data_IF_758736157781
#
_entry.id   IF_758736157781
#
_cell.length_a   1.000
_cell.length_b   1.000
_cell.length_c   1.000
_cell.angle_alpha   90.00
_cell.angle_beta   90.00
_cell.angle_gamma   90.00
#
_symmetry.space_group_name_H-M   'P 1'
#
loop_
_entity.id
_entity.type
_entity.pdbx_description
1 polymer ?
#
# COMPACT_ATOMS: atom_id res chain seq x y z
N UNK A 1 15.28 0.70 -8.63
CA UNK A 1 15.64 -0.22 -7.22
C UNK A 1 15.02 0.86 -5.67
N UNK A 2 15.26 1.92 -6.23
CA UNK A 2 15.10 2.90 -5.18
C UNK A 2 13.71 3.11 -4.37
N UNK A 3 12.40 3.17 -5.60
CA UNK A 3 10.90 3.53 -4.61
C UNK A 3 10.30 2.41 -3.68
N UNK A 4 10.84 1.61 -3.40
CA UNK A 4 10.05 0.03 -2.79
C UNK A 4 10.46 0.79 -1.00
N UNK A 5 12.06 0.92 -0.19
CA UNK A 5 12.14 0.88 0.61
C UNK A 5 11.76 2.63 1.06
N UNK A 6 11.81 3.41 0.31
CA UNK A 6 11.20 4.77 0.41
C UNK A 6 10.13 4.95 1.02
N UNK A 7 8.64 4.15 -0.04
CA UNK A 7 7.46 4.26 0.62
C UNK A 7 7.26 3.70 1.75
N UNK A 8 7.78 2.62 2.17
CA UNK A 8 7.69 2.06 3.59
C UNK A 8 8.13 2.73 5.05
N UNK A 9 9.50 3.21 4.69
CA UNK A 9 9.83 4.20 5.69
C UNK A 9 8.79 5.33 5.83
N UNK A 10 8.13 6.09 4.36
CA UNK A 10 7.18 7.31 4.54
C UNK A 10 6.01 6.63 5.54
N UNK A 11 5.64 5.66 4.70
CA UNK A 11 4.42 4.96 5.84
C UNK A 11 4.62 4.61 7.17
N UNK A 12 5.77 4.30 7.45
CA UNK A 12 6.00 3.73 8.96
C UNK A 12 6.28 4.88 9.86
N UNK A 13 6.80 6.02 9.23
CA UNK A 13 7.06 7.63 9.77
C UNK A 13 5.62 8.27 10.24
N UNK A 14 4.90 8.18 9.50
CA UNK A 14 3.86 8.88 9.56
C UNK A 14 3.01 7.77 10.88
N UNK A 15 3.48 6.68 11.09
CA UNK A 15 2.88 5.88 12.08
C UNK A 15 1.63 4.43 11.34
N UNK A 16 1.84 4.33 9.81
CA UNK A 16 1.37 3.34 9.30
C UNK A 16 1.85 1.97 8.90
N UNK A 17 1.38 1.38 8.30
CA UNK A 17 1.87 -0.25 7.95
C UNK A 17 1.26 -0.18 6.58
N UNK A 18 2.43 -0.65 5.71
CA UNK A 18 2.04 -1.19 4.45
C UNK A 18 1.98 -2.60 4.60
N UNK A 19 0.75 -3.79 4.00
CA UNK A 19 1.29 -4.99 3.80
C UNK A 19 0.43 -5.28 2.12
N UNK A 20 1.16 -6.67 2.10
CA UNK A 20 0.98 -7.10 0.02
C UNK A 20 0.09 -8.38 1.29
N UNK A 21 -1.09 -8.09 0.39
CA UNK A 21 -2.21 -9.09 0.80
C UNK A 21 -1.73 -10.27 -1.11
N UNK A 22 -1.81 -9.92 -1.91
CA UNK A 22 -1.79 -10.63 -2.55
C UNK A 22 -1.30 -10.16 -4.43
N UNK A 23 -0.66 -10.77 -5.42
CA UNK A 23 0.26 -10.01 -6.26
C UNK A 23 -0.51 -10.98 -7.44
N UNK A 24 -1.04 -10.56 -8.65
CA UNK A 24 -1.00 -11.08 -10.12
C UNK A 24 -0.85 -10.44 -10.97
N UNK A 25 -0.99 -10.78 -12.15
CA UNK A 25 -1.12 -10.04 -13.47
C UNK A 25 -2.07 -8.76 -13.82
N UNK A 26 -2.71 -9.13 -13.24
CA UNK A 26 -4.37 -8.39 -12.92
C UNK A 26 -4.63 -7.37 -12.20
N UNK A 27 -4.23 -7.80 -10.61
CA UNK A 27 -4.25 -6.93 -9.42
C UNK A 27 -2.93 -7.17 -8.66
N UNK A 28 -2.63 -5.77 -7.81
CA UNK A 28 -2.18 -5.65 -6.48
C UNK A 28 -2.84 -5.54 -5.26
N UNK A 29 -3.02 -6.49 -4.21
CA UNK A 29 -3.82 -5.57 -3.49
C UNK A 29 -2.67 -5.92 -2.08
N UNK A 30 -3.11 -4.14 -1.38
CA UNK A 30 -2.48 -3.91 -0.40
C UNK A 30 -3.58 -3.30 0.79
N UNK A 31 -2.76 -3.39 2.22
CA UNK A 31 -3.59 -2.85 2.95
C UNK A 31 -2.80 -2.35 3.94
N UNK A 32 -3.17 -0.56 4.03
CA UNK A 32 -2.55 0.09 5.15
C UNK A 32 -3.53 -0.02 6.31
N UNK A 33 -2.60 -0.16 7.31
CA UNK A 33 -2.76 -0.81 8.36
C UNK A 33 -2.81 0.89 9.87
N UNK A 34 -2.87 0.44 11.00
CA UNK A 34 -2.37 1.68 12.04
C UNK A 34 -2.67 2.63 12.09
N UNK A 35 -1.96 4.13 12.12
CA UNK A 35 -2.24 4.64 12.45
C UNK A 35 -3.22 5.30 10.71
N UNK A 36 -2.91 4.89 9.75
CA UNK A 36 -3.47 5.30 8.46
C UNK A 36 -4.72 4.03 8.25
N UNK A 37 -5.44 3.48 9.12
CA UNK A 37 -6.20 2.90 8.94
C UNK A 37 -7.61 3.14 9.13
N UNK A 38 -8.66 3.88 8.14
CA UNK A 38 -9.31 4.26 8.51
C UNK A 38 -9.60 5.98 8.65
N UNK A 39 -8.22 6.39 8.35
CA UNK A 39 -7.57 7.91 7.88
C UNK A 39 -8.63 8.18 6.72
N UNK A 40 -9.24 9.38 6.59
CA UNK A 40 -10.11 9.78 5.68
C UNK A 40 -9.59 10.48 4.09
N UNK A 41 -7.83 11.01 4.88
CA UNK A 41 -7.10 11.15 4.00
C UNK A 41 -6.27 9.82 3.25
N UNK A 42 -6.46 8.88 3.43
CA UNK A 42 -6.25 7.67 2.66
C UNK A 42 -6.26 7.36 1.17
N UNK A 43 -7.45 7.83 0.66
CA UNK A 43 -7.93 8.65 -0.59
C UNK A 43 -6.77 9.12 -1.58
N UNK A 44 -6.40 10.04 -0.96
CA UNK A 44 -4.99 10.89 -1.17
C UNK A 44 -4.00 10.29 -1.06
N UNK A 45 -3.50 9.73 -0.13
CA UNK A 45 -2.27 8.52 0.11
C UNK A 45 -2.45 7.67 -1.33
N UNK A 46 -3.36 6.90 -0.64
CA UNK A 46 -3.17 6.09 -2.38
C UNK A 46 -3.05 6.85 -3.55
N UNK A 47 -3.81 7.77 -3.92
CA UNK A 47 -4.03 8.29 -5.37
C UNK A 47 -2.88 9.10 -5.75
N UNK A 48 -1.69 9.80 -4.74
CA UNK A 48 -0.81 10.71 -5.20
C UNK A 48 1.06 10.10 -4.81
N UNK A 49 0.19 8.51 -3.95
CA UNK A 49 1.84 8.16 -2.79
C UNK A 49 2.01 7.01 -3.72
N UNK A 50 0.63 5.81 -3.09
CA UNK A 50 1.11 4.58 -3.09
C UNK A 50 0.60 4.20 -4.94
N UNK A 51 -0.68 4.61 -5.56
CA UNK A 51 -0.40 4.55 -6.77
C UNK A 51 0.32 4.70 -7.59
N UNK A 52 1.35 5.90 -7.95
CA UNK A 52 2.12 6.03 -8.74
C UNK A 52 3.38 5.36 -8.91
N UNK A 53 3.76 4.96 -7.45
CA UNK A 53 5.27 3.84 -7.46
C UNK A 53 4.48 2.50 -7.78
N UNK A 54 3.78 2.34 -7.81
CA UNK A 54 3.41 0.91 -8.55
C UNK A 54 3.24 0.95 -10.20
N UNK A 55 2.26 2.31 -10.33
CA UNK A 55 2.08 2.56 -11.61
C UNK A 55 3.22 2.35 -12.91
N UNK A 56 4.69 2.61 -12.25
CA UNK A 56 6.01 2.97 -12.73
C UNK A 56 6.23 1.40 -13.12
N UNK A 57 6.17 0.45 -12.40
CA UNK A 57 6.41 -0.57 -12.92
C UNK A 57 5.49 -1.74 -13.41
N UNK A 58 4.06 -1.47 -13.24
CA UNK A 58 2.61 -2.81 -13.58
C UNK A 58 2.04 -1.17 -14.01
N UNK A 59 1.88 -0.99 -15.46
CA UNK A 59 1.21 0.18 -15.34
C UNK A 59 -0.31 -0.26 -15.63
N UNK A 60 -0.49 -1.46 -16.19
CA UNK A 60 -1.77 -2.20 -16.46
C UNK A 60 -2.34 -2.65 -15.14
N UNK A 61 -1.88 -3.20 -14.42
CA UNK A 61 -2.01 -3.70 -13.32
C UNK A 61 -2.94 -3.03 -12.68
N UNK A 62 -4.12 -3.31 -11.85
CA UNK A 62 -4.87 -2.77 -10.92
C UNK A 62 -4.43 -2.77 -9.74
N UNK A 63 -4.58 -1.65 -8.93
CA UNK A 63 -3.57 -1.31 -7.59
C UNK A 63 -5.09 -0.98 -6.59
N UNK A 64 -5.51 -2.18 -6.20
CA UNK A 64 -6.49 -2.23 -4.90
C UNK A 64 -5.38 -2.27 -3.73
N UNK A 65 -6.23 -0.72 -3.07
CA UNK A 65 -5.67 -0.21 -1.57
C UNK A 65 -6.91 0.21 -0.31
N UNK A 66 -6.60 -1.07 0.31
CA UNK A 66 -8.30 -0.86 1.35
C UNK A 66 -7.07 -0.69 2.92
N UNK A 67 -8.26 -0.28 3.72
CA UNK A 67 -7.77 -0.06 4.83
C UNK A 67 -8.28 -0.83 6.22
N UNK A 68 -7.77 -1.25 6.78
CA UNK A 68 -8.02 -1.55 8.24
C UNK A 68 -7.07 -2.15 9.55
N UNK A 69 -7.27 -2.71 10.66
CA UNK A 69 -7.04 -3.14 11.53
C UNK A 69 -6.34 -4.74 11.42
N UNK A 70 -7.58 -5.04 11.14
CA UNK A 70 -7.36 -6.57 10.86
C UNK A 70 -6.04 -7.46 9.76
N UNK A 71 -5.00 -7.29 9.98
CA UNK A 71 -3.91 -7.73 9.38
C UNK A 71 -4.10 -9.46 9.04
N UNK A 72 -4.33 -9.59 7.70
CA UNK A 72 -3.95 -11.08 7.11
C UNK A 72 -2.95 -12.20 8.08
N UNK A 73 -3.00 -13.23 8.29
CA UNK A 73 -1.96 -14.23 8.67
C UNK A 73 -0.79 -14.08 7.45
N UNK A 74 -1.62 -14.14 6.13
CA UNK A 74 -0.51 -14.28 4.51
C UNK A 74 -0.24 -12.91 4.45
N UNK A 75 -0.80 -11.85 5.10
CA UNK A 75 -0.09 -10.81 4.32
C UNK A 75 1.58 -10.73 4.90
N UNK A 76 2.20 -9.99 3.46
CA UNK A 76 3.72 -9.68 3.99
C UNK A 76 3.81 -7.86 4.39
N UNK A 77 4.40 -7.39 5.69
CA UNK A 77 4.67 -6.40 5.51
C UNK A 77 5.60 -5.98 4.49
N UNK A 78 5.41 -4.32 3.95
CA UNK A 78 6.17 -4.31 2.60
C UNK A 78 7.34 -3.41 2.77
#
# INVERSE_FOLDING_TARGET
MLCRQSLSHLIESDGGSLYLLSFSEQAIHLLLSDHCAGCPGFSWTRQYVIEPIFRNKFPNVKICVTTGYCVPAHAIKL
#
